data_IF_357639006865
#
_entry.id   IF_357639006865
#
_cell.length_a   1.000
_cell.length_b   1.000
_cell.length_c   1.000
_cell.angle_alpha   90.00
_cell.angle_beta   90.00
_cell.angle_gamma   90.00
#
_symmetry.space_group_name_H-M   'P 1'
#
loop_
_entity.id
_entity.type
_entity.pdbx_description
1 polymer ?
#
# COMPACT_ATOMS: atom_id res chain seq x y z
N UNK A 1 44.58 7.85 -0.45
CA UNK A 1 43.45 6.36 0.23
C UNK A 1 41.89 6.92 -0.49
N UNK A 2 41.31 6.08 -1.96
CA UNK A 2 39.98 6.44 -2.99
C UNK A 2 39.36 5.72 -1.19
N UNK A 3 37.60 6.62 -0.94
CA UNK A 3 36.93 5.87 -0.42
C UNK A 3 36.37 4.61 -1.43
N UNK A 4 36.19 3.67 -0.98
CA UNK A 4 35.75 2.32 -1.09
C UNK A 4 34.29 2.66 -1.50
N UNK A 5 33.85 3.04 -2.50
CA UNK A 5 32.77 2.61 -3.08
C UNK A 5 31.65 1.34 -2.64
N UNK A 6 30.99 1.57 -1.24
CA UNK A 6 30.38 0.02 -1.32
C UNK A 6 29.37 0.20 -2.88
N UNK A 7 29.25 -1.00 -3.39
CA UNK A 7 28.28 -1.53 -3.99
C UNK A 7 27.42 -1.59 -3.79
N UNK A 8 26.05 -0.74 -3.70
CA UNK A 8 25.21 -0.57 -2.99
C UNK A 8 24.37 -1.30 -4.35
N UNK A 9 23.49 -2.82 -3.17
CA UNK A 9 22.71 -3.23 -4.53
C UNK A 9 21.77 -2.44 -4.78
N UNK A 10 21.12 -2.72 -5.97
CA UNK A 10 19.60 -1.58 -6.19
C UNK A 10 18.62 -1.96 -5.22
N UNK A 11 18.16 -0.73 -4.30
CA UNK A 11 17.40 -1.36 -3.89
C UNK A 11 16.32 -1.50 -4.27
N UNK A 12 15.22 -3.07 -4.51
CA UNK A 12 13.92 -3.18 -5.54
C UNK A 12 13.17 -1.91 -4.98
N UNK A 13 12.38 -0.94 -5.83
CA UNK A 13 11.34 -0.17 -5.49
C UNK A 13 10.13 -1.16 -5.74
N UNK A 14 8.90 -0.20 -5.22
CA UNK A 14 7.62 -0.41 -5.38
C UNK A 14 7.49 0.64 -5.56
N UNK A 15 6.88 0.35 -6.88
CA UNK A 15 5.89 1.36 -8.09
C UNK A 15 5.07 2.21 -7.29
N UNK A 16 4.95 3.59 -7.26
CA UNK A 16 3.54 4.41 -6.54
C UNK A 16 2.40 4.76 -7.21
N UNK A 17 2.51 4.25 -8.21
CA UNK A 17 1.48 4.58 -9.36
C UNK A 17 1.23 5.82 -10.04
N UNK A 18 2.26 6.72 -9.72
CA UNK A 18 2.55 8.03 -10.30
C UNK A 18 3.61 8.00 -10.49
N UNK A 19 3.51 8.78 -11.75
CA UNK A 19 4.99 9.26 -12.68
C UNK A 19 5.93 10.13 -11.82
N UNK A 20 5.39 10.65 -11.43
CA UNK A 20 5.76 11.96 -10.63
C UNK A 20 6.64 12.08 -8.93
N UNK A 21 5.29 11.07 -8.61
CA UNK A 21 5.80 10.52 -7.02
C UNK A 21 7.12 10.04 -7.37
N UNK A 22 7.28 8.83 -8.71
CA UNK A 22 8.40 7.78 -8.60
C UNK A 22 9.46 8.76 -9.34
N UNK A 23 9.69 9.91 -9.54
CA UNK A 23 10.88 9.95 -9.96
C UNK A 23 11.32 11.03 -8.63
N UNK A 24 10.53 11.82 -8.30
CA UNK A 24 10.96 12.11 -6.64
C UNK A 24 11.37 11.22 -5.78
N UNK A 25 10.75 9.99 -5.73
CA UNK A 25 11.16 9.07 -4.99
C UNK A 25 12.53 8.12 -5.17
N UNK A 26 12.98 8.92 -6.53
CA UNK A 26 14.13 7.61 -7.79
C UNK A 26 13.52 6.20 -7.35
N UNK A 27 12.01 6.22 -8.08
CA UNK A 27 11.87 4.99 -8.09
C UNK A 27 10.97 4.44 -7.41
N UNK A 28 10.36 4.76 -6.59
CA UNK A 28 9.14 4.47 -5.86
C UNK A 28 9.64 4.67 -4.56
N UNK A 29 8.87 3.32 -3.46
CA UNK A 29 8.89 3.14 -2.17
C UNK A 29 9.83 2.22 -1.78
N UNK A 30 10.88 1.80 -1.20
CA UNK A 30 11.78 1.45 -0.70
C UNK A 30 11.04 0.02 -0.27
N UNK A 31 11.32 -0.88 -0.99
CA UNK A 31 11.19 -2.65 -0.08
C UNK A 31 11.56 -2.83 1.33
N UNK A 32 11.05 -3.78 2.45
CA UNK A 32 11.37 -4.02 3.38
C UNK A 32 11.54 -3.08 4.59
N UNK A 33 11.02 -1.66 4.34
CA UNK A 33 10.72 -0.57 5.56
C UNK A 33 9.32 -0.58 5.53
N UNK A 34 9.15 0.23 6.25
CA UNK A 34 7.56 1.02 6.48
C UNK A 34 7.75 2.54 6.03
N UNK A 35 6.74 2.88 5.14
CA UNK A 35 6.38 4.27 5.02
C UNK A 35 5.57 4.78 5.05
N UNK A 36 5.42 5.82 6.02
CA UNK A 36 4.33 6.66 6.49
C UNK A 36 3.91 7.99 5.53
N UNK A 37 3.13 8.14 4.92
CA UNK A 37 2.01 9.33 3.94
C UNK A 37 1.68 9.88 5.44
N UNK A 38 1.85 11.10 5.16
CA UNK A 38 1.13 11.64 6.50
C UNK A 38 0.74 13.18 5.83
N UNK A 39 -0.26 13.83 6.56
CA UNK A 39 -0.98 15.31 5.88
C UNK A 39 -1.92 15.63 6.51
N UNK A 40 -3.03 16.72 6.15
CA UNK A 40 -3.82 17.36 6.51
C UNK A 40 -5.51 16.50 5.76
N UNK A 41 -6.40 16.29 6.27
CA UNK A 41 -7.68 15.79 5.80
C UNK A 41 -7.68 16.61 4.43
N UNK A 42 -8.12 15.73 3.37
CA UNK A 42 -8.33 15.82 1.50
C UNK A 42 -6.99 16.00 1.59
N UNK A 43 -5.63 15.57 1.81
CA UNK A 43 -4.59 16.39 0.79
C UNK A 43 -4.37 14.98 0.20
N UNK A 44 -5.33 14.14 -0.44
CA UNK A 44 -4.91 12.44 -1.31
C UNK A 44 -3.76 11.73 -0.51
N UNK A 45 -3.86 11.69 0.52
CA UNK A 45 -3.35 10.33 0.57
C UNK A 45 -3.67 8.96 0.76
N UNK A 46 -5.21 8.92 0.86
CA UNK A 46 -6.07 7.77 0.27
C UNK A 46 -5.45 7.86 -1.39
N UNK A 47 -5.84 8.26 -2.46
CA UNK A 47 -5.44 8.76 -3.64
C UNK A 47 -3.90 7.74 -3.77
N UNK A 48 -3.32 8.17 -3.10
CA UNK A 48 -1.51 7.57 -3.17
C UNK A 48 -1.87 6.07 -2.49
N UNK A 49 -2.68 5.70 -1.86
CA UNK A 49 -2.55 4.62 -0.85
C UNK A 49 -3.34 3.19 -2.12
N UNK A 50 -4.73 4.23 -3.29
CA UNK A 50 -5.07 3.40 -3.58
C UNK A 50 -4.59 3.15 -5.13
N UNK A 51 -3.83 4.12 -5.74
CA UNK A 51 -2.69 4.53 -6.85
C UNK A 51 -1.67 3.29 -6.56
N UNK A 52 -1.38 3.00 -5.64
CA UNK A 52 -0.24 1.55 -5.25
C UNK A 52 -0.48 0.66 -5.44
N UNK A 53 -1.71 0.42 -4.60
CA UNK A 53 -2.45 -0.90 -4.39
C UNK A 53 -2.36 -1.23 -6.33
N UNK A 54 -3.49 -0.40 -6.46
CA UNK A 54 -3.45 -0.95 -8.35
C UNK A 54 -2.63 -0.79 -9.07
N UNK A 55 -1.69 -0.04 -9.13
CA UNK A 55 -0.35 -0.55 -9.72
C UNK A 55 0.28 -1.61 -9.32
N UNK A 56 0.57 -2.19 -8.69
CA UNK A 56 1.34 -3.50 -7.95
C UNK A 56 0.53 -4.81 -7.95
N UNK A 57 -0.90 -4.37 -7.92
CA UNK A 57 -1.92 -5.57 -8.13
C UNK A 57 -1.83 -6.72 -9.78
N UNK A 58 -1.31 -5.66 -10.58
CA UNK A 58 -1.00 -6.27 -12.23
C UNK A 58 0.32 -6.94 -12.17
N UNK A 59 1.00 -6.86 -11.09
CA UNK A 59 1.90 -8.23 -11.39
C UNK A 59 1.90 -9.34 -10.55
N UNK A 60 0.53 -10.03 -10.63
CA UNK A 60 0.57 -11.34 -9.63
C UNK A 60 0.62 -11.60 -8.48
N UNK A 61 1.02 -10.24 -7.94
CA UNK A 61 1.33 -10.40 -6.19
C UNK A 61 -0.04 -10.03 -5.56
N UNK A 62 -0.06 -10.69 -4.24
CA UNK A 62 -1.48 -10.03 -3.51
C UNK A 62 -0.96 -8.95 -2.64
N UNK A 63 -2.29 -7.87 -3.01
CA UNK A 63 -1.79 -6.59 -2.43
C UNK A 63 -2.59 -7.02 -1.06
N UNK A 64 -2.88 -6.42 0.37
CA UNK A 64 -3.46 -6.24 1.35
C UNK A 64 -3.74 -5.22 1.50
N UNK A 65 -5.30 -4.60 1.75
CA UNK A 65 -5.50 -3.63 1.92
C UNK A 65 -6.16 -3.14 2.61
N UNK A 66 -5.81 -2.79 4.37
CA UNK A 66 -6.65 -2.44 5.46
C UNK A 66 -6.94 -1.36 5.65
N UNK A 67 -8.25 -0.72 5.26
CA UNK A 67 -9.23 0.26 5.47
C UNK A 67 -9.92 0.76 6.59
N UNK A 68 -9.54 1.18 7.26
CA UNK A 68 -10.38 2.19 8.59
C UNK A 68 -11.27 2.92 8.39
N UNK A 69 -11.07 4.15 7.00
CA UNK A 69 -11.93 4.90 6.73
C UNK A 69 -13.19 5.20 5.82
N UNK A 70 -13.34 3.89 5.46
CA UNK A 70 -14.17 3.35 3.93
C UNK A 70 -13.48 4.18 2.59
N UNK A 71 -12.16 4.46 2.50
CA UNK A 71 -11.89 5.43 1.54
C UNK A 71 -11.29 4.68 -0.01
N UNK A 72 -11.58 3.02 0.52
CA UNK A 72 -11.63 2.47 -0.92
C UNK A 72 -12.75 1.99 -1.39
N UNK A 73 -12.86 2.53 -2.49
CA UNK A 73 -14.35 2.74 -3.53
C UNK A 73 -14.07 1.82 -4.71
N UNK A 74 -14.78 1.75 -5.24
CA UNK A 74 -14.99 1.24 -7.04
C UNK A 74 -15.05 2.05 -8.16
N UNK A 75 -15.57 3.14 -7.67
CA UNK A 75 -15.37 4.65 -8.46
C UNK A 75 -14.30 4.78 -8.75
N UNK A 76 -13.87 5.06 -7.54
CA UNK A 76 -12.21 5.84 -7.91
C UNK A 76 -11.17 4.58 -8.56
N UNK A 77 -11.17 3.35 -8.03
CA UNK A 77 -10.75 2.59 -8.89
C UNK A 77 -11.01 2.27 -10.57
N UNK A 78 -12.82 2.45 -10.48
CA UNK A 78 -12.81 2.29 -12.17
C UNK A 78 -11.97 3.71 -12.73
N UNK A 79 -12.23 4.64 -12.45
CA UNK A 79 -11.21 6.07 -12.78
C UNK A 79 -9.70 5.71 -13.01
N UNK A 80 -9.09 5.33 -12.26
CA UNK A 80 -8.04 4.53 -12.41
C UNK A 80 -7.42 4.02 -13.36
N UNK A 81 -8.40 2.85 -13.30
CA UNK A 81 -8.16 1.50 -14.24
C UNK A 81 -8.56 1.18 -15.33
N UNK A 82 -9.28 3.25 -15.71
CA UNK A 82 -9.97 3.59 -17.19
C UNK A 82 -11.22 2.39 -17.67
N UNK A 83 -11.37 2.06 -16.34
CA UNK A 83 -13.50 1.00 -16.38
C UNK A 83 -12.86 -0.09 -16.47
N UNK A 84 -11.59 -0.82 -16.26
CA UNK A 84 -10.79 -2.32 -16.25
C UNK A 84 -10.76 -2.42 -14.48
N UNK A 85 -11.80 -2.33 -13.77
CA UNK A 85 -10.91 -2.43 -12.59
C UNK A 85 -11.05 -4.25 -11.89
N UNK A 86 -11.68 -5.03 -12.79
CA UNK A 86 -11.91 -6.25 -12.47
C UNK A 86 -10.35 -7.18 -12.80
N UNK A 87 -9.70 -6.73 -13.39
CA UNK A 87 -8.11 -6.41 -13.45
C UNK A 87 -7.24 -6.64 -12.00
N UNK A 88 -7.60 -5.85 -11.63
CA UNK A 88 -6.81 -5.13 -10.22
C UNK A 88 -7.25 -6.19 -9.45
N UNK A 89 -8.65 -5.60 -8.93
CA UNK A 89 -9.41 -6.45 -7.86
C UNK A 89 -9.51 -7.69 -7.58
N UNK A 90 -9.21 -8.60 -8.07
CA UNK A 90 -8.96 -10.20 -8.24
C UNK A 90 -7.49 -10.67 -7.45
N UNK A 91 -6.48 -9.16 -7.50
CA UNK A 91 -5.43 -9.33 -6.12
C UNK A 91 -5.20 -8.69 -5.14
N UNK A 92 -6.26 -7.74 -4.81
CA UNK A 92 -5.99 -7.05 -3.94
C UNK A 92 -7.57 -7.53 -2.90
N UNK A 93 -6.58 -7.77 -1.69
CA UNK A 93 -7.49 -8.22 -0.61
C UNK A 93 -7.92 -7.29 0.50
N UNK A 94 -9.16 -7.06 0.85
CA UNK A 94 -9.43 -5.64 1.80
C UNK A 94 -10.71 -6.22 2.72
N UNK A 95 -9.87 -5.45 4.08
CA UNK A 95 -9.64 -5.45 5.27
C UNK A 95 -10.72 -4.58 5.37
N UNK A 96 -11.69 -4.31 6.26
CA UNK A 96 -12.45 -3.28 6.89
C UNK A 96 -13.26 -3.83 8.12
N UNK A 97 -11.74 -3.77 9.13
CA UNK A 97 -12.00 -3.73 10.64
C UNK A 97 -12.88 -2.28 10.98
N UNK A 98 -13.88 -2.85 12.02
CA UNK A 98 -14.56 -2.53 12.76
C UNK A 98 -14.21 -1.37 14.32
N UNK A 99 -13.15 -2.14 14.91
CA UNK A 99 -12.70 -1.59 15.73
C UNK A 99 -10.77 -1.87 15.67
N UNK A 100 -10.06 -1.13 17.17
CA UNK A 100 -8.84 -1.17 16.67
C UNK A 100 -8.44 -2.94 17.54
N UNK A 101 -9.32 -3.38 18.09
CA UNK A 101 -8.78 -5.06 18.23
C UNK A 101 -9.23 -5.85 17.31
N UNK A 102 -9.83 -5.57 16.39
CA UNK A 102 -10.45 -6.42 15.33
C UNK A 102 -8.79 -5.81 13.91
N UNK A 103 -8.61 -4.79 14.34
CA UNK A 103 -7.55 -4.42 13.40
C UNK A 103 -6.32 -4.37 13.70
N UNK A 104 -5.58 -5.12 15.33
CA UNK A 104 -4.81 -5.74 15.68
C UNK A 104 -4.42 -7.07 14.97
N UNK A 105 -6.02 -7.88 15.49
CA UNK A 105 -6.00 -9.47 14.62
C UNK A 105 -5.69 -9.24 13.30
N UNK A 106 -6.14 -8.82 12.55
CA UNK A 106 -5.70 -8.36 11.23
C UNK A 106 -4.72 -8.18 10.63
N UNK A 107 -3.85 -7.15 11.38
CA UNK A 107 -1.90 -7.16 11.18
C UNK A 107 -1.10 -8.60 11.52
N UNK A 108 -1.86 -9.29 12.74
CA UNK A 108 -1.20 -10.05 13.12
C UNK A 108 -1.35 -11.87 12.05
N UNK A 109 -2.65 -11.16 11.43
CA UNK A 109 -2.96 -12.72 10.57
C UNK A 109 -1.86 -12.14 9.67
N UNK A 110 -2.53 -11.13 8.84
CA UNK A 110 -1.07 -11.13 7.27
C UNK A 110 0.27 -11.50 7.68
N UNK A 111 1.04 -10.72 9.18
CA UNK A 111 1.92 -11.28 9.52
C UNK A 111 2.54 -12.42 9.49
N UNK A 112 1.61 -13.50 9.97
CA UNK A 112 1.68 -15.03 9.53
C UNK A 112 1.62 -15.52 8.31
N UNK A 113 1.07 -14.78 7.17
CA UNK A 113 0.44 -15.40 6.35
C UNK A 113 1.54 -15.00 5.30
N UNK A 114 2.03 -13.90 5.38
CA UNK A 114 3.33 -13.11 4.35
C UNK A 114 4.52 -14.28 4.77
N UNK A 115 4.46 -15.00 5.36
CA UNK A 115 5.89 -16.02 5.32
C UNK A 115 5.10 -17.17 4.27
N UNK A 116 4.21 -17.04 4.08
CA UNK A 116 3.35 -18.39 3.49
C UNK A 116 3.04 -18.00 1.53
N UNK A 117 2.67 -16.81 1.29
CA UNK A 117 2.06 -16.27 0.43
C UNK A 117 2.80 -15.31 0.13
N UNK A 118 2.40 -15.04 -1.28
CA UNK A 118 3.35 -13.96 -2.21
C UNK A 118 2.80 -12.49 -2.00
N UNK A 119 2.98 -12.01 -1.40
CA UNK A 119 2.51 -10.56 -0.84
C UNK A 119 2.91 -9.61 -1.15
N UNK A 120 2.83 -8.71 -1.93
CA UNK A 120 3.55 -7.67 -2.62
C UNK A 120 3.59 -6.12 -1.91
N UNK A 121 2.68 -5.90 -1.27
CA UNK A 121 2.47 -4.76 -0.79
C UNK A 121 1.27 -4.99 0.65
N UNK A 122 1.42 -4.28 1.44
CA UNK A 122 0.56 -3.97 2.42
C UNK A 122 0.18 -2.66 2.85
N UNK A 123 -1.14 -2.14 2.62
CA UNK A 123 -1.24 -0.98 3.34
C UNK A 123 -1.97 -0.50 4.06
N UNK A 124 -2.00 0.18 5.26
CA UNK A 124 -2.97 0.45 6.49
C UNK A 124 -3.50 1.79 5.77
N UNK A 125 -4.97 2.20 5.78
CA UNK A 125 -5.69 3.61 5.61
C UNK A 125 -6.39 3.59 6.52
N UNK A 126 -6.67 4.05 7.83
CA UNK A 126 -5.67 4.49 8.44
C UNK A 126 -5.06 4.14 9.72
N UNK A 127 -3.92 4.17 10.28
CA UNK A 127 -3.27 3.32 11.25
C UNK A 127 -3.88 3.30 12.46
N UNK A 128 -4.50 5.09 12.52
CA UNK A 128 -4.25 5.41 13.90
C UNK A 128 -6.26 5.71 14.49
N UNK A 129 -7.00 6.09 13.10
CA UNK A 129 -8.19 6.29 13.54
C UNK A 129 -8.93 5.36 14.27
N UNK A 130 -8.55 4.03 14.34
CA UNK A 130 -9.87 3.21 15.19
C UNK A 130 -9.11 3.29 16.78
N UNK A 131 -7.62 3.68 16.61
CA UNK A 131 -6.80 3.54 18.06
C UNK A 131 -7.71 5.02 18.77
N UNK A 132 -7.70 5.81 18.07
CA UNK A 132 -8.33 7.13 18.70
C UNK A 132 -10.04 7.08 19.23
N UNK A 133 -10.58 6.02 18.86
CA UNK A 133 -11.73 5.70 18.97
C UNK A 133 -11.99 4.89 20.56
N UNK A 134 -11.11 4.05 20.78
CA UNK A 134 -10.73 3.68 21.76
C UNK A 134 -10.58 4.58 23.38
#
# INVERSE_FOLDING_TARGET
>A
MQPTQENQKPTSKIMTGSYDLNEWLEGGYEKGIITLLYGPAASGKSNFAILAACHNSKKNKKIIFIDTEGSFSLDRINQITLGLPEFVLKNIVLLNPTDFKEQKKDILQILKQSQSENIGLIIVDSITMLYRLE
#
